data_IF_647464660071
#
_entry.id   IF_647464660071
#
_cell.length_a   1.000
_cell.length_b   1.000
_cell.length_c   1.000
_cell.angle_alpha   90.00
_cell.angle_beta   90.00
_cell.angle_gamma   90.00
#
_symmetry.space_group_name_H-M   'P 1'
#
loop_
_entity.id
_entity.type
_entity.pdbx_description
1 polymer ?
#
# COMPACT_ATOMS: atom_id res chain seq x y z
N UNK A 1 4.77 10.37 -3.90
CA UNK A 1 3.88 8.81 -4.12
C UNK A 1 4.26 8.16 -5.01
N UNK A 2 3.74 6.98 -5.04
CA UNK A 2 4.28 5.63 -6.03
C UNK A 2 2.58 5.21 -6.29
N UNK A 3 2.25 5.01 -7.46
CA UNK A 3 1.41 4.44 -7.66
C UNK A 3 1.51 2.47 -7.93
N UNK A 4 0.83 1.59 -7.16
CA UNK A 4 1.05 0.35 -6.99
C UNK A 4 -0.02 -0.03 -7.23
N UNK A 5 -0.41 -1.65 -7.32
CA UNK A 5 -1.33 -2.27 -7.82
C UNK A 5 -1.18 -3.35 -6.47
N UNK A 6 -2.58 -3.83 -5.84
CA UNK A 6 -2.70 -4.79 -5.07
C UNK A 6 -2.45 -6.24 -5.44
N UNK A 7 -1.77 -6.95 -5.07
CA UNK A 7 -1.26 -8.40 -5.31
C UNK A 7 -2.08 -9.32 -3.97
N UNK A 8 -1.72 -8.56 -2.91
CA UNK A 8 -2.24 -9.37 -1.66
C UNK A 8 -2.47 -8.53 -0.26
N UNK A 9 -3.04 -8.72 0.75
CA UNK A 9 -3.15 -8.56 1.76
C UNK A 9 -3.55 -9.20 2.44
N UNK A 10 -2.62 -9.45 3.83
CA UNK A 10 -2.67 -10.56 4.94
C UNK A 10 -2.62 -9.37 6.33
N UNK A 11 -3.53 -9.82 7.35
CA UNK A 11 -3.20 -8.37 8.65
C UNK A 11 -2.83 -7.57 8.59
N UNK A 12 -1.51 -7.18 8.60
CA UNK A 12 -0.79 -5.84 8.28
C UNK A 12 0.49 -5.51 7.35
N UNK A 13 0.19 -6.83 6.61
CA UNK A 13 1.37 -7.36 5.39
C UNK A 13 0.43 -7.02 4.07
N UNK A 14 0.80 -6.16 2.93
CA UNK A 14 0.73 -5.63 1.49
C UNK A 14 1.74 -6.74 0.46
N UNK A 15 1.32 -7.06 -0.16
CA UNK A 15 2.17 -6.93 -1.48
C UNK A 15 2.04 -6.41 -2.80
N UNK A 16 2.71 -5.48 -3.13
CA UNK A 16 2.45 -4.80 -3.96
C UNK A 16 3.09 -4.81 -5.53
N UNK A 17 2.63 -4.95 -6.26
CA UNK A 17 3.49 -4.50 -8.07
C UNK A 17 3.40 -2.73 -7.80
N UNK A 18 5.06 -2.42 -7.68
CA UNK A 18 4.99 -1.18 -8.71
C UNK A 18 5.71 -1.44 -10.02
N UNK A 19 5.33 -0.56 -10.72
CA UNK A 19 5.55 -0.55 -11.96
C UNK A 19 7.35 -0.54 -12.30
N UNK A 20 7.72 -1.22 -12.75
CA UNK A 20 9.52 -1.26 -12.84
C UNK A 20 10.16 -2.02 -11.68
N UNK A 21 9.02 -2.53 -10.38
CA UNK A 21 9.91 -3.71 -9.54
C UNK A 21 9.10 -5.32 -9.87
N UNK A 22 9.71 -6.42 -9.34
CA UNK A 22 8.59 -7.15 -9.19
C UNK A 22 7.67 -7.55 -8.57
N UNK A 23 7.58 -7.80 -6.92
CA UNK A 23 6.82 -7.37 -6.22
C UNK A 23 7.41 -6.91 -4.63
N UNK A 24 6.57 -5.59 -4.25
CA UNK A 24 7.69 -5.20 -3.24
C UNK A 24 6.43 -5.26 -1.80
N UNK A 25 7.00 -6.33 -1.12
CA UNK A 25 6.24 -6.61 0.48
C UNK A 25 6.09 -5.68 1.77
N UNK A 26 5.59 -5.35 2.24
CA UNK A 26 5.60 -3.99 2.95
C UNK A 26 4.60 -3.87 4.32
N UNK A 27 4.81 -3.84 5.59
CA UNK A 27 3.97 -3.37 6.61
C UNK A 27 3.20 -2.12 5.58
N UNK A 28 1.91 -1.94 6.01
CA UNK A 28 0.64 -0.87 5.65
C UNK A 28 0.31 -0.31 6.93
N UNK A 29 -0.27 1.01 6.50
CA UNK A 29 -1.16 1.47 7.28
C UNK A 29 -1.90 2.13 6.45
N UNK A 30 -3.65 2.30 6.94
CA UNK A 30 -4.29 3.22 6.65
C UNK A 30 -5.06 3.96 7.13
N UNK A 31 -5.45 5.21 7.13
CA UNK A 31 -6.40 6.08 7.69
C UNK A 31 -7.98 5.60 8.07
N UNK A 32 -8.17 4.84 9.20
CA UNK A 32 -9.90 4.47 9.77
C UNK A 32 -9.60 2.74 9.63
N UNK A 33 -10.62 2.61 10.40
CA UNK A 33 -10.33 0.80 11.31
C UNK A 33 -11.15 0.38 9.64
N UNK A 34 -12.05 0.61 8.61
CA UNK A 34 -12.76 0.12 7.60
C UNK A 34 -12.36 -0.67 6.12
N UNK A 35 -11.54 0.49 5.74
CA UNK A 35 -10.80 -0.01 3.88
C UNK A 35 -9.88 -0.49 3.75
N UNK A 36 -9.56 -1.97 4.24
CA UNK A 36 -8.32 -2.74 4.06
C UNK A 36 -8.11 -2.88 2.18
N UNK A 37 -6.88 -2.45 1.67
CA UNK A 37 -6.69 -2.47 0.18
C UNK A 37 -7.42 -3.84 -0.22
N UNK A 38 -7.78 -3.59 -1.19
CA UNK A 38 -8.80 -5.05 -1.87
C UNK A 38 -7.22 -5.71 -3.29
N UNK A 39 -7.48 -6.63 -3.30
CA UNK A 39 -6.96 -7.76 -4.32
C UNK A 39 -7.21 -6.96 -5.17
N UNK A 40 -6.37 -6.62 -6.52
CA UNK A 40 -7.03 -6.03 -7.85
C UNK A 40 -6.73 -4.57 -8.21
N UNK A 41 -7.06 -3.76 -6.63
CA UNK A 41 -7.56 -2.59 -6.74
C UNK A 41 -5.67 -1.67 -6.73
N UNK A 42 -5.74 -0.23 -7.87
CA UNK A 42 -4.66 0.61 -8.02
C UNK A 42 -5.08 1.46 -6.29
N UNK A 43 -3.46 1.28 -5.79
CA UNK A 43 -3.41 2.95 -4.48
C UNK A 43 -2.42 3.16 -4.73
N UNK A 44 -2.21 4.92 -4.16
CA UNK A 44 -1.06 5.73 -4.02
C UNK A 44 -0.06 5.05 -2.74
N UNK A 45 0.79 4.90 -2.77
CA UNK A 45 1.48 4.56 -1.71
C UNK A 45 2.52 5.64 -1.53
N UNK A 46 3.14 6.05 0.08
CA UNK A 46 3.99 6.85 0.32
C UNK A 46 4.74 5.75 1.28
N UNK A 47 6.29 6.05 1.30
CA UNK A 47 6.97 5.60 2.25
C UNK A 47 6.86 6.24 3.34
N UNK A 48 7.03 4.75 4.32
CA UNK A 48 6.44 5.98 5.95
C UNK A 48 8.13 5.78 6.65
N UNK A 49 8.66 4.50 6.72
CA UNK A 49 9.64 3.98 7.44
C UNK A 49 10.58 2.88 6.85
N UNK A 50 12.27 3.21 7.09
CA UNK A 50 12.84 2.43 6.31
C UNK A 50 13.07 1.10 7.93
N UNK A 51 12.29 0.03 8.08
CA UNK A 51 12.29 -0.52 7.90
C UNK A 51 12.21 -1.85 7.81
N UNK A 52 12.78 -3.29 8.05
CA UNK A 52 12.43 -4.20 7.62
C UNK A 52 11.51 -5.06 8.04
N UNK A 53 9.75 -5.95 7.55
CA UNK A 53 9.64 -4.78 5.92
C UNK A 53 8.99 -3.63 6.57
N UNK A 54 9.64 -2.89 5.46
CA UNK A 54 9.30 -1.80 5.20
C UNK A 54 7.47 -0.74 5.39
N UNK A 55 7.81 0.25 5.95
CA UNK A 55 6.54 0.62 6.26
C UNK A 55 5.53 1.60 4.92
N UNK A 56 4.58 1.33 4.57
CA UNK A 56 3.94 2.09 3.51
C UNK A 56 2.96 2.58 4.09
N UNK A 57 2.02 3.73 3.75
CA UNK A 57 0.84 4.71 4.10
C UNK A 57 0.43 4.49 2.36
N UNK A 58 -1.06 3.88 2.74
CA UNK A 58 -1.92 3.80 1.62
C UNK A 58 -2.58 4.61 1.68
N UNK A 59 -3.36 5.49 0.19
CA UNK A 59 -3.98 6.26 -0.07
C UNK A 59 -4.60 5.94 -1.28
N UNK A 60 -6.08 5.28 -1.10
CA UNK A 60 -7.31 5.36 -1.67
C UNK A 60 -7.08 6.74 -3.64
N UNK A 61 -7.53 6.31 -4.56
CA UNK A 61 -7.32 6.81 -5.57
C UNK A 61 -9.01 7.81 -5.82
N UNK A 62 -8.62 8.85 -5.33
CA UNK A 62 -9.95 9.19 -5.50
C UNK A 62 -10.29 10.21 -3.87
N UNK A 63 -9.33 10.07 -2.92
CA UNK A 63 -9.50 10.25 -1.40
C UNK A 63 -8.69 11.98 -1.77
N UNK A 64 -8.95 12.88 -1.27
CA UNK A 64 -7.65 14.30 -1.62
C UNK A 64 -6.53 14.17 -0.38
N UNK A 65 -5.61 14.67 -1.07
CA UNK A 65 -4.69 14.61 0.27
C UNK A 65 -4.93 15.32 1.44
N UNK A 66 -5.48 15.24 2.35
CA UNK A 66 -5.62 15.31 3.86
C UNK A 66 -4.35 14.83 4.55
#
# INVERSE_FOLDING_TARGET
>A
MIEAKVLAVDNQIISLEIPGELIFRSRYVINGKHDLPQTGSTVLIKFVRHGQPPLVRIHRMGDPPG
#
